data_IF_392042179503
#
_entry.id   IF_392042179503
#
_cell.length_a   1.000
_cell.length_b   1.000
_cell.length_c   1.000
_cell.angle_alpha   90.00
_cell.angle_beta   90.00
_cell.angle_gamma   90.00
#
_symmetry.space_group_name_H-M   'P 1'
#
loop_
_entity.id
_entity.type
_entity.pdbx_description
1 polymer ?
#
# COMPACT_ATOMS: atom_id res chain seq x y z
N UNK A 1 -16.23 -6.34 8.09
CA UNK A 1 -15.09 -6.55 7.22
C UNK A 1 -13.65 -6.90 8.43
N UNK A 2 -13.22 -7.53 8.44
CA UNK A 2 -12.28 -7.81 9.52
C UNK A 2 -10.47 -7.07 9.23
N UNK A 3 -10.90 -5.93 8.57
CA UNK A 3 -9.85 -5.30 8.28
C UNK A 3 -9.55 -3.87 9.32
N UNK A 4 -8.40 -3.38 9.43
CA UNK A 4 -8.21 -2.00 10.42
C UNK A 4 -7.02 -1.61 9.25
N UNK A 5 -7.77 -0.37 8.93
CA UNK A 5 -7.45 0.74 8.50
C UNK A 5 -6.40 2.16 9.01
N UNK A 6 -5.30 1.98 8.56
CA UNK A 6 -4.26 3.39 9.31
C UNK A 6 -4.00 4.13 8.60
N UNK A 7 -3.73 5.48 8.76
CA UNK A 7 -3.05 6.83 7.73
C UNK A 7 -2.43 6.97 9.13
N UNK A 8 -1.11 7.06 8.67
CA UNK A 8 0.28 8.12 9.72
C UNK A 8 0.94 8.96 8.36
N UNK A 9 1.06 10.39 8.81
CA UNK A 9 1.70 11.12 7.94
C UNK A 9 3.30 11.17 8.87
N UNK A 10 4.19 11.11 8.49
CA UNK A 10 5.25 10.89 9.25
C UNK A 10 5.60 12.39 8.90
N UNK A 11 6.80 12.70 9.51
CA UNK A 11 7.63 14.30 10.29
C UNK A 11 8.20 14.70 9.08
N UNK A 12 8.48 13.88 7.75
CA UNK A 12 9.32 14.40 7.01
C UNK A 12 7.99 14.57 5.64
N UNK A 13 6.76 14.76 5.90
CA UNK A 13 6.22 14.64 5.07
C UNK A 13 5.36 13.58 4.38
N UNK A 14 6.03 12.47 4.36
CA UNK A 14 5.72 11.03 3.72
C UNK A 14 4.21 10.67 4.10
N UNK A 15 3.56 9.99 3.56
CA UNK A 15 2.57 9.25 4.31
C UNK A 15 2.13 7.83 4.42
N UNK A 16 2.36 7.19 5.09
CA UNK A 16 2.50 5.49 5.32
C UNK A 16 0.63 5.14 5.49
N UNK A 17 0.22 4.49 4.89
CA UNK A 17 -1.17 4.08 4.62
C UNK A 17 -0.80 2.16 5.21
N UNK A 18 -1.64 2.08 6.25
CA UNK A 18 -1.49 0.69 6.61
C UNK A 18 -2.56 -0.03 7.06
N UNK A 19 -2.74 -1.26 6.19
CA UNK A 19 -4.12 -2.01 6.26
C UNK A 19 -3.74 -3.47 6.72
N UNK A 20 -4.54 -4.00 7.59
CA UNK A 20 -4.24 -5.22 8.98
C UNK A 20 -5.59 -6.18 8.26
N UNK A 21 -5.00 -7.21 7.56
CA UNK A 21 -6.34 -8.47 8.31
C UNK A 21 -6.41 -9.18 9.01
N UNK A 22 -7.20 -9.23 9.91
CA UNK A 22 -7.41 -9.56 11.01
C UNK A 22 -7.49 -10.91 11.51
N UNK A 23 -8.23 -11.50 10.04
CA UNK A 23 -8.33 -13.12 9.97
C UNK A 23 -7.08 -13.94 9.31
N UNK A 24 -6.22 -13.02 8.19
CA UNK A 24 -5.47 -13.89 7.52
C UNK A 24 -3.98 -13.53 8.78
N UNK A 25 -3.63 -12.56 10.03
CA UNK A 25 -2.81 -11.91 10.73
C UNK A 25 -1.41 -11.19 9.47
N UNK A 26 -2.42 -10.54 8.35
CA UNK A 26 -1.35 -9.85 7.40
C UNK A 26 -1.59 -8.47 7.41
N UNK A 27 -0.36 -7.57 7.52
CA UNK A 27 -0.44 -6.41 7.33
C UNK A 27 -0.14 -5.67 5.78
N UNK A 28 -0.75 -5.19 5.18
CA UNK A 28 -0.40 -4.62 4.15
C UNK A 28 0.02 -2.79 4.15
N UNK A 29 1.54 -2.77 3.72
CA UNK A 29 2.19 -0.84 4.18
C UNK A 29 2.05 -0.41 3.14
N UNK A 30 1.87 0.84 2.43
CA UNK A 30 1.98 1.33 1.14
C UNK A 30 2.41 2.89 2.04
N UNK A 31 3.78 3.07 1.77
CA UNK A 31 4.42 4.19 2.23
C UNK A 31 4.59 5.48 0.40
N UNK A 32 4.54 6.46 0.69
CA UNK A 32 4.88 7.30 -0.22
C UNK A 32 6.16 8.30 0.12
N UNK A 33 7.43 7.71 -0.51
CA UNK A 33 8.65 7.84 -0.55
C UNK A 33 9.39 9.22 -1.15
N UNK A 34 9.22 10.67 -1.40
CA UNK A 34 9.32 11.05 -2.59
C UNK A 34 8.69 10.70 -3.92
N UNK A 35 9.83 10.47 -5.30
CA UNK A 35 8.69 9.69 -6.48
C UNK A 35 8.58 8.22 -6.39
N UNK A 36 8.75 7.58 -5.15
CA UNK A 36 8.59 6.12 -5.12
C UNK A 36 7.14 5.93 -3.94
N UNK A 37 6.86 4.99 -4.03
CA UNK A 37 5.39 4.17 -3.64
C UNK A 37 6.46 2.74 -3.22
N UNK A 38 6.91 2.54 -1.61
CA UNK A 38 6.89 1.17 -1.40
C UNK A 38 5.61 0.52 -0.68
N UNK A 39 5.21 -0.84 -1.18
CA UNK A 39 4.81 -1.79 -0.73
C UNK A 39 4.89 -3.02 -0.16
N UNK A 40 4.92 -2.77 0.96
CA UNK A 40 5.35 -4.06 2.12
C UNK A 40 4.43 -4.67 2.70
N UNK A 41 4.18 -6.23 1.86
CA UNK A 41 3.62 -7.11 2.43
C UNK A 41 4.11 -8.06 3.95
N UNK A 42 3.46 -7.96 5.50
CA UNK A 42 3.97 -8.98 6.46
C UNK A 42 3.20 -10.03 6.34
N UNK A 43 3.38 -11.29 6.68
CA UNK A 43 2.61 -12.66 7.04
C UNK A 43 2.43 -12.72 8.32
N UNK A 44 1.46 -12.95 9.05
CA UNK A 44 1.99 -13.85 10.45
C UNK A 44 3.33 -13.13 11.19
N UNK A 45 3.49 -12.11 11.15
CA UNK A 45 4.61 -11.27 11.52
C UNK A 45 5.64 -11.71 10.99
N UNK A 46 6.01 -12.23 9.58
CA UNK A 46 7.05 -11.95 9.15
C UNK A 46 6.81 -11.34 8.08
N UNK A 47 8.16 -10.50 7.22
CA UNK A 47 8.29 -9.68 6.09
C UNK A 47 8.31 -10.55 5.11
N UNK A 48 7.27 -10.54 4.08
CA UNK A 48 7.15 -11.40 3.06
C UNK A 48 7.72 -10.87 1.35
N UNK A 49 7.61 -9.71 1.31
CA UNK A 49 7.96 -8.90 0.39
C UNK A 49 7.46 -7.13 0.11
N UNK A 50 8.34 -6.98 -0.60
CA UNK A 50 8.49 -5.30 -0.61
C UNK A 50 8.51 -5.32 -1.84
N UNK A 51 7.55 -4.20 -2.50
CA UNK A 51 7.52 -3.67 -3.88
C UNK A 51 8.39 -2.48 -4.02
N UNK A 52 8.83 -1.75 -4.59
CA UNK A 52 9.18 -0.63 -4.93
C UNK A 52 8.99 0.10 -6.03
N UNK A 53 8.11 1.13 -7.02
CA UNK A 53 7.60 1.46 -7.78
C UNK A 53 7.76 2.94 -7.82
N UNK A 54 7.83 3.59 -8.96
CA UNK A 54 7.69 5.14 -9.42
C UNK A 54 6.17 5.21 -9.19
N UNK A 55 6.01 7.09 -8.42
CA UNK A 55 4.58 7.41 -8.68
C UNK A 55 3.41 6.89 -9.71
N UNK A 56 4.14 7.52 -10.74
CA UNK A 56 3.49 7.36 -12.13
C UNK A 56 3.55 5.96 -12.25
N UNK A 57 3.68 4.73 -11.57
CA UNK A 57 3.26 3.52 -12.25
C UNK A 57 2.74 3.35 -11.64
N UNK A 58 2.32 3.35 -9.86
CA UNK A 58 1.46 2.65 -9.04
C UNK A 58 -0.02 3.84 -9.51
N UNK A 59 -0.18 5.12 -9.59
CA UNK A 59 -1.48 5.84 -9.93
C UNK A 59 -1.49 5.24 -11.21
N UNK A 60 -1.12 4.40 -12.26
CA UNK A 60 -1.42 4.21 -13.24
C UNK A 60 -2.27 2.55 -13.39
N UNK A 61 -1.50 2.07 -12.16
CA UNK A 61 -2.16 0.99 -11.42
C UNK A 61 -3.46 1.13 -11.39
N UNK A 62 -3.61 1.61 -10.03
CA UNK A 62 -5.10 1.79 -9.73
C UNK A 62 -5.78 2.60 -10.58
N UNK A 63 -5.64 3.46 -11.65
CA UNK A 63 -6.40 4.21 -12.62
C UNK A 63 -6.86 2.67 -13.50
N UNK A 64 -5.96 2.09 -13.90
CA UNK A 64 -6.13 0.78 -15.02
C UNK A 64 -7.52 -0.16 -13.62
N UNK A 65 -7.37 -0.18 -12.80
CA UNK A 65 -7.84 -1.05 -11.96
C UNK A 65 -9.52 -0.82 -11.81
N UNK A 66 -9.40 0.89 -11.15
CA UNK A 66 -10.83 1.34 -10.78
C UNK A 66 -11.50 2.11 -12.22
N UNK A 67 -10.54 2.18 -13.06
CA UNK A 67 -11.50 2.48 -14.61
C UNK A 67 -10.89 1.46 -15.61
N UNK A 68 -12.03 0.23 -15.15
CA UNK A 68 -12.53 -0.34 -16.37
C UNK A 68 -13.23 0.32 -17.76
N UNK A 69 -12.46 0.20 -18.80
CA UNK A 69 -13.02 0.78 -20.40
C UNK A 69 -14.69 0.43 -20.57
N UNK A 70 -14.81 1.95 -20.28
CA UNK A 70 -15.99 2.30 -21.15
C UNK A 70 -16.01 2.16 -22.62
N UNK A 71 -15.68 1.35 -22.99
CA UNK A 71 -15.38 0.88 -24.33
C UNK A 71 -16.08 -0.46 -25.40
#
# INVERSE_FOLDING_TARGET
MNYEYKQTEKKNGDRLISVRDIGENALLEVEKKGNMVEIITNWQNFKTTKYSLPVELFEKIYKDIMQNNNA
#
